data_IF_170729682938
#
_entry.id   IF_170729682938
#
_cell.length_a   1.000
_cell.length_b   1.000
_cell.length_c   1.000
_cell.angle_alpha   90.00
_cell.angle_beta   90.00
_cell.angle_gamma   90.00
#
_symmetry.space_group_name_H-M   'P 1'
#
loop_
_entity.id
_entity.type
_entity.pdbx_description
1 polymer ?
#
# COMPACT_ATOMS: atom_id res chain seq x y z
N UNK A 1 -1.68 -16.33 2.35
CA UNK A 1 -3.50 -17.97 2.45
C UNK A 1 -2.39 -19.11 3.11
N UNK A 2 -0.67 -19.70 2.43
CA UNK A 2 -0.39 -20.64 2.86
C UNK A 2 0.00 -20.62 4.00
N UNK A 3 1.05 -19.63 4.70
CA UNK A 3 0.73 -19.56 6.52
C UNK A 3 -0.45 -19.61 7.20
N UNK A 4 -1.92 -19.16 6.97
CA UNK A 4 -2.87 -19.36 7.32
C UNK A 4 -2.90 -21.10 7.42
N UNK A 5 -3.33 -21.46 6.49
CA UNK A 5 -3.36 -22.77 5.91
C UNK A 5 -2.47 -24.08 6.70
N UNK A 6 -1.27 -23.24 6.75
CA UNK A 6 -0.19 -23.91 7.10
C UNK A 6 -0.16 -23.83 9.04
N UNK A 7 -0.93 -23.49 9.70
CA UNK A 7 -1.22 -23.12 11.20
C UNK A 7 -0.18 -22.31 11.62
N UNK A 8 0.86 -21.38 10.55
CA UNK A 8 1.98 -20.39 11.37
C UNK A 8 1.08 -19.12 11.48
N UNK A 9 -0.03 -18.39 10.99
CA UNK A 9 -0.93 -17.42 11.55
C UNK A 9 -2.21 -18.17 11.71
N UNK A 10 -1.95 -18.63 13.32
CA UNK A 10 -3.37 -19.25 13.92
C UNK A 10 -4.05 -18.17 14.61
N UNK A 11 -3.59 -17.40 15.35
CA UNK A 11 -4.11 -16.23 16.28
C UNK A 11 -3.29 -14.90 15.52
N UNK A 12 -4.00 -13.33 15.73
CA UNK A 12 -4.14 -12.40 15.31
C UNK A 12 -4.84 -11.50 16.00
N UNK A 13 -3.86 -10.84 16.86
CA UNK A 13 -5.17 -9.64 17.20
C UNK A 13 -5.96 -8.97 16.53
N UNK A 14 -7.08 -8.75 16.85
CA UNK A 14 -8.06 -8.38 16.12
C UNK A 14 -7.64 -6.62 16.19
N UNK A 15 -9.00 -5.53 15.05
CA UNK A 15 -8.70 -4.44 15.00
C UNK A 15 -10.07 -4.22 15.79
N UNK A 16 -10.37 -3.06 16.89
CA UNK A 16 -11.58 -2.76 17.49
C UNK A 16 -12.56 -2.40 16.96
N UNK A 17 -12.18 -1.63 15.80
CA UNK A 17 -13.13 -0.77 14.68
C UNK A 17 -12.94 -1.24 12.88
N UNK A 18 -12.59 -2.36 12.62
CA UNK A 18 -12.03 -2.48 11.62
C UNK A 18 -12.64 -1.57 10.26
N UNK A 19 -14.00 -1.43 10.25
CA UNK A 19 -14.87 -0.70 8.91
C UNK A 19 -13.97 1.22 9.68
N UNK A 20 -13.85 1.32 10.47
CA UNK A 20 -13.56 2.88 10.97
C UNK A 20 -12.19 3.04 10.89
N UNK A 21 -11.35 1.93 11.11
CA UNK A 21 -9.67 1.95 10.64
C UNK A 21 -9.06 2.11 9.67
N UNK A 22 -10.16 0.71 8.79
CA UNK A 22 -9.35 1.14 7.32
C UNK A 22 -9.88 2.23 6.40
N UNK A 23 -11.13 3.29 6.73
CA UNK A 23 -11.68 4.30 6.50
C UNK A 23 -10.75 5.63 6.86
N UNK A 24 -9.89 5.59 8.25
CA UNK A 24 -9.30 6.24 8.59
C UNK A 24 -7.80 6.13 7.89
N UNK A 25 -6.85 5.24 7.75
CA UNK A 25 -5.77 4.82 7.17
C UNK A 25 -6.41 5.59 5.84
N UNK A 26 -6.78 4.72 4.92
CA UNK A 26 -7.31 5.23 3.26
C UNK A 26 -7.54 6.66 3.25
N UNK A 27 -7.60 7.68 4.12
CA UNK A 27 -7.72 8.72 4.28
C UNK A 27 -6.89 10.03 4.68
N UNK A 28 -5.73 9.12 4.99
CA UNK A 28 -4.33 9.46 5.66
C UNK A 28 -3.36 9.28 4.60
N UNK A 29 -2.56 9.99 4.15
CA UNK A 29 -1.57 10.65 3.15
C UNK A 29 -0.56 10.75 3.22
N UNK A 30 -0.02 11.31 4.61
CA UNK A 30 0.98 11.42 5.78
C UNK A 30 1.41 10.21 5.83
N UNK A 31 1.24 9.19 6.13
CA UNK A 31 1.95 7.95 6.98
C UNK A 31 2.09 7.32 8.03
N UNK A 32 1.49 8.04 8.80
CA UNK A 32 1.26 8.21 10.52
C UNK A 32 0.11 7.32 11.01
N UNK A 33 0.07 5.86 9.87
CA UNK A 33 -1.14 5.59 10.00
C UNK A 33 -1.05 4.27 11.79
N UNK A 34 -2.29 4.58 12.72
CA UNK A 34 -2.19 4.26 13.56
C UNK A 34 -3.74 3.61 13.83
N UNK A 35 -3.30 1.90 14.71
CA UNK A 35 -4.27 1.23 14.84
C UNK A 35 -4.26 1.12 16.22
N UNK A 36 -5.82 0.49 16.46
CA UNK A 36 -6.01 0.17 17.52
C UNK A 36 -6.83 -1.29 17.73
N UNK A 37 -6.01 -1.96 18.09
CA UNK A 37 -5.96 -3.45 18.75
C UNK A 37 -7.27 -3.59 19.98
N UNK A 38 -7.85 -4.85 19.16
CA UNK A 38 -8.99 -5.61 20.66
C UNK A 38 -8.56 -5.50 22.17
N UNK A 39 -6.90 -5.85 22.04
CA UNK A 39 -6.83 -5.55 23.87
C UNK A 39 -6.42 -4.63 24.33
N UNK A 40 -6.97 -2.89 23.27
CA UNK A 40 -6.49 -1.69 23.40
C UNK A 40 -5.17 -1.07 22.85
N UNK A 41 -4.27 -1.63 22.97
CA UNK A 41 -2.83 -1.67 22.30
C UNK A 41 -3.10 -0.25 21.01
N UNK A 42 -2.74 0.16 20.70
CA UNK A 42 -2.60 1.62 19.93
C UNK A 42 -1.10 1.21 19.51
N UNK A 43 -0.79 0.61 18.36
CA UNK A 43 0.49 0.32 17.19
C UNK A 43 -0.14 0.93 15.68
N UNK A 44 1.38 1.53 15.16
CA UNK A 44 1.38 1.36 13.59
C UNK A 44 1.11 0.17 12.77
N UNK A 45 0.35 0.83 12.12
CA UNK A 45 -0.12 -0.26 10.91
C UNK A 45 0.97 -0.81 10.14
N UNK A 46 2.14 0.24 9.96
CA UNK A 46 3.61 -1.13 9.30
C UNK A 46 3.88 -1.95 10.49
N UNK A 47 3.76 -1.47 11.41
CA UNK A 47 4.61 -2.48 12.56
C UNK A 47 3.90 -3.65 12.64
N UNK A 48 2.40 -3.52 12.91
CA UNK A 48 1.62 -4.37 12.84
C UNK A 48 1.57 -5.60 11.67
N UNK A 49 1.84 -4.91 10.49
CA UNK A 49 1.78 -5.07 9.10
C UNK A 49 3.07 -6.35 8.89
N UNK A 50 4.54 -5.69 9.42
CA UNK A 50 5.46 -6.61 9.94
C UNK A 50 5.26 -7.58 10.43
N UNK A 51 5.28 -7.39 12.17
CA UNK A 51 5.53 -8.59 13.02
C UNK A 51 4.21 -9.76 12.66
N UNK A 52 3.34 -9.51 12.06
CA UNK A 52 2.03 -10.21 12.08
C UNK A 52 1.76 -11.00 10.97
N UNK A 53 2.51 -10.45 9.80
CA UNK A 53 2.81 -10.80 8.45
C UNK A 53 3.68 -11.28 7.94
N UNK A 54 4.38 -10.52 7.68
CA UNK A 54 6.35 -10.19 7.39
C UNK A 54 6.98 -11.06 7.45
N UNK A 55 6.95 -11.44 8.85
CA UNK A 55 7.65 -12.22 9.63
C UNK A 55 7.36 -13.84 9.97
N UNK A 56 6.14 -13.82 9.84
CA UNK A 56 5.65 -15.22 9.52
C UNK A 56 5.90 -16.20 8.05
N UNK A 57 5.79 -14.73 7.17
CA UNK A 57 6.18 -15.11 5.88
C UNK A 57 7.60 -15.43 5.80
N UNK A 58 8.75 -14.80 6.24
CA UNK A 58 9.50 -15.08 6.30
C UNK A 58 10.50 -16.91 6.35
N UNK A 59 9.58 -16.87 8.09
CA UNK A 59 9.80 -18.10 8.35
C UNK A 59 9.24 -19.42 7.57
N UNK A 60 7.86 -19.36 7.01
CA UNK A 60 7.77 -20.02 6.20
C UNK A 60 8.35 -20.36 4.88
N UNK A 61 8.89 -19.47 4.74
CA UNK A 61 10.15 -19.25 3.07
C UNK A 61 11.06 -19.82 3.62
N UNK A 62 11.83 -19.88 5.09
CA UNK A 62 12.98 -21.24 5.28
C UNK A 62 12.86 -22.15 5.10
N UNK A 63 11.27 -22.79 5.67
CA UNK A 63 10.97 -23.94 5.32
C UNK A 63 10.62 -24.72 4.06
N UNK A 64 11.01 -24.12 2.93
CA UNK A 64 10.84 -24.64 1.47
C UNK A 64 11.81 -24.46 0.65
N UNK A 65 11.18 -24.61 -0.61
CA UNK A 65 11.80 -24.64 -2.15
C UNK A 65 11.03 -22.92 -2.90
N UNK A 66 11.62 -22.00 -2.79
CA UNK A 66 10.95 -20.95 -3.86
C UNK A 66 11.64 -20.28 -4.69
N UNK A 67 10.34 -20.04 -5.38
CA UNK A 67 10.09 -19.70 -7.33
C UNK A 67 11.23 -18.28 -6.63
N UNK A 68 11.75 -18.00 -8.16
CA UNK A 68 11.99 -16.73 -8.33
C UNK A 68 11.43 -15.69 -7.73
N UNK A 69 9.93 -15.66 -8.39
CA UNK A 69 8.83 -14.83 -7.71
C UNK A 69 8.72 -14.21 -5.94
N UNK A 70 8.59 -15.59 -5.25
CA UNK A 70 8.56 -16.01 -4.11
C UNK A 70 9.92 -14.80 -3.63
N UNK A 71 11.25 -15.10 -3.75
CA UNK A 71 12.10 -14.35 -3.81
C UNK A 71 12.14 -12.49 -3.82
N UNK A 72 11.33 -12.54 -5.20
CA UNK A 72 11.66 -10.96 -5.64
C UNK A 72 10.15 -10.36 -5.14
N UNK A 73 9.03 -11.03 -4.72
CA UNK A 73 8.08 -10.53 -3.99
C UNK A 73 8.41 -10.28 -2.39
N UNK A 74 9.02 -11.15 -2.00
CA UNK A 74 9.24 -10.91 -0.35
C UNK A 74 10.54 -9.89 -0.42
N UNK A 75 11.14 -9.52 -1.12
CA UNK A 75 12.03 -8.34 -0.68
C UNK A 75 11.99 -7.62 -1.47
N UNK A 76 11.47 -7.35 -2.30
CA UNK A 76 10.49 -6.06 -3.00
C UNK A 76 9.44 -5.32 -1.24
N UNK A 77 8.55 -6.45 -1.09
CA UNK A 77 7.94 -6.01 -0.21
C UNK A 77 8.14 -5.65 1.14
N UNK A 78 9.56 -6.16 1.61
CA UNK A 78 10.34 -5.86 3.02
C UNK A 78 11.24 -4.39 2.59
N UNK A 79 11.54 -4.13 1.29
CA UNK A 79 12.16 -2.84 0.80
C UNK A 79 10.80 -2.04 1.02
N UNK A 80 9.90 -2.26 0.29
CA UNK A 80 8.61 -0.89 0.22
C UNK A 80 8.52 -0.63 1.54
N UNK A 81 8.29 -1.68 2.64
CA UNK A 81 7.74 -1.55 3.99
C UNK A 81 8.67 -0.55 4.63
N UNK A 82 10.37 -0.89 4.68
CA UNK A 82 11.20 0.49 5.07
C UNK A 82 11.11 1.88 5.04
N UNK A 83 11.12 1.53 3.61
CA UNK A 83 11.08 2.62 3.07
C UNK A 83 10.01 3.77 3.51
N UNK A 84 8.62 2.78 3.08
CA UNK A 84 7.37 3.48 3.74
C UNK A 84 7.91 4.15 5.43
N UNK A 85 8.20 3.20 6.45
CA UNK A 85 8.54 3.52 7.57
C UNK A 85 9.61 4.90 7.74
N UNK A 86 10.62 4.86 6.53
CA UNK A 86 11.40 5.86 6.75
C UNK A 86 11.03 7.42 5.91
N UNK A 87 9.32 7.04 6.07
CA UNK A 87 8.64 8.20 5.60
C UNK A 87 9.40 8.62 3.86
N UNK A 88 10.01 7.83 3.33
CA UNK A 88 10.54 7.91 1.68
C UNK A 88 9.40 7.62 0.49
N UNK A 89 8.43 8.55 0.65
CA UNK A 89 7.49 8.75 -0.50
C UNK A 89 7.77 8.90 -1.74
N UNK A 90 8.64 9.53 -2.15
CA UNK A 90 9.31 10.22 -2.91
C UNK A 90 10.36 9.56 -3.50
N UNK A 91 10.64 8.23 -3.04
CA UNK A 91 11.85 7.44 -3.21
C UNK A 91 11.88 7.11 -4.76
N UNK A 92 12.69 7.35 -5.67
CA UNK A 92 12.42 6.46 -7.33
C UNK A 92 12.09 5.07 -6.85
N UNK A 93 12.40 4.00 -6.17
CA UNK A 93 11.90 2.50 -6.15
C UNK A 93 10.77 2.87 -5.57
N UNK A 94 10.34 3.28 -4.78
CA UNK A 94 8.22 3.12 -4.20
C UNK A 94 7.73 4.33 -4.86
N UNK A 95 8.08 5.36 -5.56
CA UNK A 95 7.43 5.85 -6.15
C UNK A 95 6.74 5.16 -7.28
N UNK A 96 7.83 4.22 -7.89
CA UNK A 96 7.13 3.70 -9.24
C UNK A 96 6.65 2.31 -8.94
N UNK A 97 6.70 2.25 -7.55
CA UNK A 97 5.74 0.51 -7.21
C UNK A 97 4.24 1.19 -6.78
N UNK A 98 3.90 2.14 -6.23
CA UNK A 98 3.13 2.41 -5.19
C UNK A 98 1.71 3.17 -6.07
N UNK A 99 0.89 3.24 -6.82
CA UNK A 99 -0.22 3.21 -7.62
C UNK A 99 -0.51 4.66 -7.10
N UNK A 100 -0.84 4.52 -5.89
CA UNK A 100 -1.65 5.94 -5.25
C UNK A 100 -0.62 7.06 -5.30
N UNK A 101 1.09 6.92 -5.05
CA UNK A 101 1.62 8.12 -4.95
C UNK A 101 1.88 8.67 -6.42
N UNK A 102 2.24 7.55 -7.61
CA UNK A 102 2.01 7.90 -8.38
C UNK A 102 0.54 9.27 -8.88
N UNK A 103 -0.45 8.80 -8.56
CA UNK A 103 -1.43 9.37 -8.56
C UNK A 103 -1.72 10.70 -7.84
N UNK A 104 -1.30 10.73 -7.04
CA UNK A 104 -0.45 11.81 -6.21
C UNK A 104 -0.19 13.06 -6.59
N UNK A 105 1.09 12.32 -7.29
CA UNK A 105 1.93 13.28 -8.02
C UNK A 105 1.47 13.96 -9.38
N UNK A 106 0.67 12.68 -10.15
CA UNK A 106 -0.42 13.49 -11.17
C UNK A 106 -1.11 14.89 -10.57
N UNK A 107 -1.86 14.40 -9.54
CA UNK A 107 -3.13 15.67 -9.34
C UNK A 107 -2.11 16.79 -8.56
N UNK A 108 -1.19 16.74 -7.94
CA UNK A 108 -0.20 17.59 -7.34
C UNK A 108 0.55 18.73 -7.94
N UNK A 109 1.09 17.83 -8.55
CA UNK A 109 2.40 18.54 -9.83
C UNK A 109 1.86 18.59 -11.23
N UNK A 110 1.13 17.74 -11.91
CA UNK A 110 1.43 17.28 -13.21
C UNK A 110 -0.38 18.18 -14.04
N UNK A 111 -1.62 18.03 -13.19
CA UNK A 111 -2.97 17.73 -13.25
C UNK A 111 -3.03 19.51 -14.49
N UNK A 112 -2.14 20.35 -14.39
CA UNK A 112 -2.33 21.67 -15.68
C UNK A 112 -1.82 21.18 -16.33
N UNK A 113 -1.22 20.56 -16.94
CA UNK A 113 -0.68 19.70 -17.59
C UNK A 113 -1.48 18.75 -18.84
N UNK A 114 -2.17 18.21 -18.31
CA UNK A 114 -3.76 17.88 -18.59
C UNK A 114 -5.12 19.10 -19.31
N UNK A 115 -5.13 18.91 -20.84
CA UNK A 115 -6.23 19.59 -21.27
C UNK A 115 -7.74 18.83 -21.16
N UNK A 116 -8.44 19.28 -19.20
CA UNK A 116 -9.41 19.07 -18.76
C UNK A 116 -10.20 20.09 -19.58
N UNK A 117 -10.76 19.89 -20.84
CA UNK A 117 -11.76 20.70 -21.44
C UNK A 117 -13.23 20.93 -20.53
N UNK A 118 -13.49 22.36 -20.99
CA UNK A 118 -14.82 22.96 -20.36
C UNK A 118 -15.20 23.91 -18.80
N UNK A 119 -13.85 24.04 -18.46
CA UNK A 119 -14.06 25.42 -17.24
C UNK A 119 -14.48 24.57 -15.97
N UNK A 120 -13.93 23.12 -15.59
CA UNK A 120 -14.59 22.47 -14.47
C UNK A 120 -13.69 23.03 -13.64
N UNK A 121 -14.77 22.75 -12.18
CA UNK A 121 -13.87 23.10 -10.75
C UNK A 121 -12.64 22.63 -11.12
N UNK A 122 -11.76 22.70 -10.17
CA UNK A 122 -10.53 21.79 -9.58
C UNK A 122 -10.58 20.81 -9.00
N UNK A 123 -12.16 20.62 -8.25
CA UNK A 123 -11.78 19.20 -7.85
C UNK A 123 -12.63 17.84 -8.70
N UNK A 124 -13.22 18.18 -9.95
CA UNK A 124 -13.68 17.61 -10.95
C UNK A 124 -12.53 17.52 -11.97
N UNK A 125 -11.55 18.15 -11.92
CA UNK A 125 -9.89 17.38 -12.48
C UNK A 125 -9.03 16.35 -11.68
N UNK A 126 -9.49 16.63 -10.68
CA UNK A 126 -8.61 15.91 -9.78
C UNK A 126 -9.10 14.35 -9.72
N UNK A 127 -10.91 14.45 -10.06
CA UNK A 127 -10.96 13.23 -10.26
C UNK A 127 -11.22 12.50 -11.37
N UNK A 128 -11.14 13.49 -12.39
CA UNK A 128 -10.72 12.79 -13.83
C UNK A 128 -9.23 12.17 -14.36
N UNK A 129 -8.45 13.55 -13.86
CA UNK A 129 -6.97 12.41 -13.46
C UNK A 129 -6.51 11.50 -12.75
N UNK A 130 -7.47 11.05 -11.79
CA UNK A 130 -7.63 9.61 -11.25
C UNK A 130 -8.03 8.63 -12.39
N UNK A 131 -9.13 8.66 -12.97
CA UNK A 131 -10.01 8.29 -14.14
C UNK A 131 -8.69 7.73 -14.99
N UNK A 132 -8.11 8.66 -15.50
CA UNK A 132 -7.54 8.47 -16.72
C UNK A 132 -6.05 7.87 -16.64
N UNK A 133 -5.75 8.28 -15.41
CA UNK A 133 -4.51 7.58 -15.02
C UNK A 133 -4.85 6.22 -14.89
N UNK A 134 -6.04 5.35 -14.64
CA UNK A 134 -6.18 4.14 -14.52
C UNK A 134 -6.49 3.47 -15.57
N UNK A 135 -6.89 4.42 -16.65
CA UNK A 135 -7.34 3.51 -17.76
C UNK A 135 -5.83 3.32 -18.77
N UNK A 136 -5.01 4.58 -18.59
CA UNK A 136 -3.79 4.34 -19.04
C UNK A 136 -3.00 3.23 -18.45
N UNK A 137 -2.68 2.93 -17.18
CA UNK A 137 -2.07 2.00 -16.31
C UNK A 137 -2.81 0.54 -17.01
N UNK A 138 -3.61 0.23 -17.12
CA UNK A 138 -4.63 -0.87 -17.44
C UNK A 138 -4.25 -1.42 -19.01
N UNK A 139 -3.90 -0.45 -19.78
CA UNK A 139 -3.63 -0.58 -21.00
C UNK A 139 -2.21 -1.11 -21.41
N UNK A 140 -1.60 -0.81 -20.54
CA UNK A 140 0.11 -1.34 -20.32
C UNK A 140 0.09 -2.43 -20.27
N UNK A 141 -0.64 -3.27 -19.07
CA UNK A 141 -0.22 -4.22 -18.78
C UNK A 141 -0.75 -5.63 -19.57
N UNK A 142 -1.67 -5.02 -20.49
CA UNK A 142 -2.07 -5.95 -21.25
C UNK A 142 -1.16 -6.15 -22.51
N UNK A 143 -0.12 -5.46 -22.74
CA UNK A 143 1.19 -5.32 -23.78
C UNK A 143 2.12 -5.98 -23.36
#
# INVERSE_FOLDING_TARGET
MQAVESDKIDKVDGIENPIGTFRAISRNIEGDWKIRLDNGERVSALDYLNSTYIAVVEDLFEERELSCWDVYALRTFKELHKKLEQGLYEDPFVFRKIEWLMKLYVIEDEIGRFDYDGGREEEEKKICACFDFSKLYSRKQQR
#
